data_IF_647847784930
#
_entry.id   IF_647847784930
#
_cell.length_a   1.000
_cell.length_b   1.000
_cell.length_c   1.000
_cell.angle_alpha   90.00
_cell.angle_beta   90.00
_cell.angle_gamma   90.00
#
_symmetry.space_group_name_H-M   'P 1'
#
loop_
_entity.id
_entity.type
_entity.pdbx_description
1 polymer ?
#
# COMPACT_ATOMS: atom_id res chain seq x y z
N UNK A 1 -35.93 -12.48 -4.01
CA UNK A 1 -34.76 -12.29 -3.32
C UNK A 1 -33.46 -12.62 -3.68
N UNK A 2 -33.41 -12.45 -4.90
CA UNK A 2 -31.41 -12.86 -5.18
C UNK A 2 -30.65 -12.37 -4.08
N UNK A 3 -30.20 -13.31 -3.64
CA UNK A 3 -28.69 -13.18 -2.83
C UNK A 3 -27.89 -12.39 -4.07
N UNK A 4 -27.51 -11.44 -4.42
CA UNK A 4 -26.29 -10.88 -4.90
C UNK A 4 -24.94 -11.49 -4.89
N UNK A 5 -24.78 -12.32 -5.17
CA UNK A 5 -23.39 -13.07 -4.78
C UNK A 5 -22.17 -11.97 -4.68
N UNK A 6 -22.02 -11.40 -3.81
CA UNK A 6 -20.49 -10.90 -3.46
C UNK A 6 -19.57 -10.95 -4.30
N UNK A 7 -19.13 -10.35 -5.69
CA UNK A 7 -18.03 -10.66 -5.84
C UNK A 7 -16.50 -9.88 -5.97
N UNK A 8 -15.90 -11.23 -5.57
CA UNK A 8 -14.73 -10.78 -4.84
C UNK A 8 -13.39 -11.10 -5.70
N UNK A 9 -12.47 -10.09 -5.66
CA UNK A 9 -11.57 -10.30 -6.53
C UNK A 9 -10.86 -11.08 -7.16
N UNK A 10 -10.45 -12.29 -5.95
CA UNK A 10 -9.88 -13.52 -5.65
C UNK A 10 -10.77 -14.53 -6.40
N UNK A 11 -11.99 -14.15 -6.83
CA UNK A 11 -13.02 -15.61 -7.20
C UNK A 11 -12.84 -15.43 -8.63
N UNK A 12 -12.02 -13.72 -9.38
CA UNK A 12 -11.58 -13.68 -10.81
C UNK A 12 -10.37 -13.92 -11.34
N UNK A 13 -9.24 -13.75 -9.73
CA UNK A 13 -8.01 -13.67 -9.95
C UNK A 13 -7.17 -14.43 -8.88
N UNK A 14 -6.84 -15.48 -9.37
CA UNK A 14 -6.07 -16.36 -8.12
C UNK A 14 -5.07 -15.51 -7.23
N UNK A 15 -4.64 -16.29 -5.89
CA UNK A 15 -4.06 -15.26 -5.07
C UNK A 15 -2.85 -15.70 -5.65
N UNK A 16 -1.78 -16.38 -6.36
CA UNK A 16 -0.67 -16.81 -7.05
C UNK A 16 -0.70 -15.55 -8.49
N UNK A 17 -1.12 -15.39 -9.07
CA UNK A 17 -1.15 -14.34 -10.02
C UNK A 17 -1.15 -13.43 -9.20
N UNK A 18 -1.87 -12.46 -8.66
CA UNK A 18 -1.82 -11.33 -7.74
C UNK A 18 -0.57 -11.32 -6.96
N UNK A 19 0.07 -12.39 -6.53
CA UNK A 19 1.14 -11.98 -5.96
C UNK A 19 2.41 -11.97 -6.70
N UNK A 20 2.71 -13.03 -7.68
CA UNK A 20 3.06 -12.61 -8.70
C UNK A 20 3.21 -11.31 -9.64
N UNK A 21 2.19 -10.54 -9.36
CA UNK A 21 2.03 -9.14 -10.35
C UNK A 21 2.57 -8.35 -9.04
N UNK A 22 2.44 -8.58 -7.81
CA UNK A 22 3.00 -7.50 -6.83
C UNK A 22 4.32 -7.95 -6.83
N UNK A 23 4.98 -8.92 -6.53
CA UNK A 23 6.52 -9.19 -6.62
C UNK A 23 7.39 -8.65 -7.44
N UNK A 24 6.50 -8.66 -8.77
CA UNK A 24 7.41 -8.06 -9.79
C UNK A 24 7.22 -6.34 -9.78
N UNK A 25 5.86 -5.57 -9.47
CA UNK A 25 6.05 -4.39 -8.98
C UNK A 25 7.49 -4.37 -8.22
N UNK A 26 7.42 -4.84 -7.35
CA UNK A 26 8.50 -4.92 -5.62
C UNK A 26 10.12 -5.01 -6.09
N UNK A 27 10.07 -5.88 -7.19
CA UNK A 27 11.51 -6.52 -7.80
C UNK A 27 11.95 -4.93 -8.69
N UNK A 28 10.77 -4.54 -9.33
CA UNK A 28 11.18 -3.29 -10.03
C UNK A 28 11.72 -1.87 -9.40
N UNK A 29 10.74 -1.80 -8.78
CA UNK A 29 10.88 -0.60 -7.90
C UNK A 29 11.70 -0.27 -6.75
N UNK A 30 11.97 -1.83 -6.06
CA UNK A 30 12.82 -1.71 -4.78
C UNK A 30 11.44 -1.37 -3.82
N UNK A 31 10.51 -0.95 -4.00
CA UNK A 31 9.38 -0.24 -2.92
C UNK A 31 8.32 -1.67 -2.39
N UNK A 32 7.24 -1.19 -1.90
CA UNK A 32 6.79 -2.24 -0.79
C UNK A 32 5.37 -2.22 -1.85
N UNK A 33 4.91 -3.45 -1.08
CA UNK A 33 3.67 -2.98 -2.38
C UNK A 33 2.75 -4.42 -1.69
N UNK A 34 1.23 -4.13 -2.03
CA UNK A 34 0.29 -5.04 -0.97
C UNK A 34 -1.00 -4.84 -2.04
N UNK A 35 -1.98 -5.95 -2.04
CA UNK A 35 -3.14 -5.96 -2.57
C UNK A 35 -4.20 -6.10 -1.82
N UNK A 36 -5.02 -5.65 -1.62
CA UNK A 36 -6.36 -5.76 -0.54
C UNK A 36 -7.69 -5.57 -1.44
N UNK A 37 -8.79 -6.42 -1.09
CA UNK A 37 -10.30 -6.10 -1.41
C UNK A 37 -10.67 -5.27 -1.50
N UNK A 38 -11.97 -4.30 -1.78
CA UNK A 38 -12.82 -3.63 -1.91
C UNK A 38 -13.18 -3.26 -0.25
N UNK A 39 -12.93 -3.73 0.89
CA UNK A 39 -13.07 -3.70 2.16
C UNK A 39 -11.53 -3.15 2.81
N UNK A 40 -10.59 -3.09 1.85
CA UNK A 40 -9.16 -3.03 2.66
C UNK A 40 -8.49 -3.83 3.51
N UNK A 41 -8.89 -5.48 3.07
CA UNK A 41 -8.51 -6.74 3.84
C UNK A 41 -7.69 -6.52 2.75
N UNK A 42 -6.35 -7.33 3.18
CA UNK A 42 -5.02 -7.74 2.40
C UNK A 42 -5.23 -9.04 2.00
N UNK A 43 -5.49 -8.85 0.52
CA UNK A 43 -5.51 -10.59 0.09
C UNK A 43 -3.95 -11.21 -0.55
N UNK A 44 -2.94 -10.20 -0.46
CA UNK A 44 -1.19 -10.81 -0.83
C UNK A 44 -0.71 -10.20 0.83
N UNK A 45 0.42 -11.25 1.04
CA UNK A 45 1.32 -10.51 1.67
C UNK A 45 2.18 -9.23 1.27
N UNK A 46 2.09 -8.91 1.81
CA UNK A 46 2.94 -7.38 1.17
C UNK A 46 4.54 -7.72 1.24
N UNK A 47 5.06 -7.56 -0.27
CA UNK A 47 5.72 -7.56 -0.51
C UNK A 47 6.96 -6.51 -0.51
N UNK A 48 8.07 -6.32 0.14
CA UNK A 48 9.26 -5.34 0.87
C UNK A 48 9.03 -4.28 1.62
N UNK A 49 8.12 -5.14 2.51
CA UNK A 49 7.72 -4.18 4.00
C UNK A 49 9.06 -3.83 4.87
N UNK A 50 9.26 -2.79 5.06
CA UNK A 50 10.44 -2.02 5.34
C UNK A 50 10.52 -2.67 6.93
N UNK A 51 12.03 -2.44 7.71
CA UNK A 51 12.15 -3.27 8.83
C UNK A 51 11.07 -1.51 9.66
N UNK A 52 11.36 -0.35 9.50
CA UNK A 52 10.47 0.63 10.06
C UNK A 52 9.09 0.09 10.08
N UNK A 53 8.02 -0.44 9.00
CA UNK A 53 6.86 -0.62 8.99
C UNK A 53 6.54 -1.66 9.57
N UNK A 54 7.48 -2.97 9.35
CA UNK A 54 7.55 -3.69 10.78
C UNK A 54 7.98 -3.44 12.43
N UNK A 55 8.44 -2.67 12.20
CA UNK A 55 8.91 -2.06 13.57
C UNK A 55 7.56 -1.17 14.03
N UNK A 56 7.09 -0.39 13.25
CA UNK A 56 5.46 0.24 14.09
C UNK A 56 4.52 -0.71 14.16
N UNK A 57 4.05 -1.63 13.32
CA UNK A 57 2.97 -2.50 13.38
C UNK A 57 3.51 -3.83 14.60
N UNK A 58 4.59 -3.62 15.11
CA UNK A 58 4.78 -4.52 16.54
C UNK A 58 3.84 -3.95 17.22
N UNK A 59 3.73 -2.54 18.14
CA UNK A 59 3.09 -2.06 18.52
C UNK A 59 1.51 -2.40 18.21
N UNK A 60 0.68 -2.28 19.66
CA UNK A 60 -0.75 -2.07 19.25
C UNK A 60 -1.15 -1.19 18.42
N UNK A 61 -0.90 0.35 19.23
CA UNK A 61 -1.08 1.50 18.29
C UNK A 61 -0.66 1.84 17.13
N UNK A 62 0.70 1.54 16.97
CA UNK A 62 1.04 1.40 15.36
C UNK A 62 0.51 0.40 14.29
N UNK A 63 0.04 -0.54 14.82
CA UNK A 63 -0.58 -1.27 13.85
C UNK A 63 -1.53 -0.61 13.63
N UNK A 64 -2.77 -0.20 13.96
CA UNK A 64 -4.52 0.67 14.26
C UNK A 64 -3.93 1.30 12.90
N UNK A 65 -2.91 2.83 13.97
CA UNK A 65 -2.49 3.73 13.07
C UNK A 65 -2.30 3.18 11.33
N UNK A 66 -1.44 2.11 11.06
CA UNK A 66 -1.22 1.92 9.71
C UNK A 66 -2.40 1.51 9.02
N UNK A 67 -2.99 0.44 10.06
CA UNK A 67 -4.62 -0.09 8.63
C UNK A 67 -5.24 1.12 8.55
N UNK A 68 -5.43 1.87 9.37
CA UNK A 68 -6.57 3.17 9.15
C UNK A 68 -5.80 4.14 7.82
N UNK A 69 -4.99 4.25 7.67
CA UNK A 69 -3.80 4.88 6.37
C UNK A 69 -4.06 3.90 5.62
N UNK A 70 -3.55 2.59 5.05
CA UNK A 70 -4.12 1.87 4.25
C UNK A 70 -5.28 2.42 4.05
N UNK A 71 -6.56 2.09 4.27
CA UNK A 71 -7.71 1.74 4.22
C UNK A 71 -8.12 3.14 3.71
N UNK A 72 -7.72 4.27 4.55
CA UNK A 72 -8.19 5.82 3.76
C UNK A 72 -7.70 6.15 2.37
N UNK A 73 -6.06 5.20 2.15
CA UNK A 73 -5.41 5.01 1.10
C UNK A 73 -5.96 4.42 -0.09
N UNK A 74 -6.78 3.28 0.18
CA UNK A 74 -7.27 2.55 -0.61
C UNK A 74 -8.66 3.23 -0.95
N UNK A 75 -9.72 3.92 0.23
CA UNK A 75 -10.91 4.28 -0.20
C UNK A 75 -10.69 5.33 -0.97
N UNK A 76 -9.81 6.00 -1.07
CA UNK A 76 -9.23 7.54 -1.54
C UNK A 76 -9.55 7.35 -2.95
N UNK A 77 -8.37 6.01 -3.27
CA UNK A 77 -8.27 5.75 -4.86
C UNK A 77 -9.52 5.25 -5.32
N UNK A 78 -10.14 4.33 -5.06
CA UNK A 78 -11.25 4.05 -5.29
C UNK A 78 -12.79 5.24 -5.51
N UNK A 79 -12.78 6.40 -4.63
CA UNK A 79 -13.59 7.18 -4.75
C UNK A 79 -13.01 7.75 -5.53
N UNK A 80 -11.97 8.04 -6.09
CA UNK A 80 -11.24 8.68 -7.72
C UNK A 80 -11.14 8.02 -8.26
N UNK A 81 -11.41 6.73 -8.45
CA UNK A 81 -11.00 5.98 -9.69
C UNK A 81 -9.71 5.95 -10.12
N UNK A 82 -8.80 6.75 -9.85
CA UNK A 82 -7.56 6.91 -9.91
C UNK A 82 -6.29 6.62 -9.18
N UNK A 83 -5.08 6.55 -9.34
CA UNK A 83 -4.14 6.36 -8.43
C UNK A 83 -3.82 7.68 -7.97
N UNK A 84 -3.93 7.14 -6.63
CA UNK A 84 -3.76 8.42 -5.78
C UNK A 84 -2.22 8.74 -4.63
N UNK A 85 -1.84 9.51 -4.36
CA UNK A 85 -0.29 9.74 -3.48
C UNK A 85 -1.06 10.25 -1.51
N UNK A 86 -0.74 9.42 -0.72
CA UNK A 86 -1.45 9.74 0.62
C UNK A 86 -0.10 9.24 1.55
N UNK A 87 0.04 10.56 2.86
CA UNK A 87 1.40 10.19 3.35
C UNK A 87 0.53 9.89 4.92
N UNK A 88 1.41 8.63 5.06
CA UNK A 88 0.96 7.75 6.35
C UNK A 88 1.22 8.54 7.72
N UNK A 89 0.87 7.94 8.76
CA UNK A 89 1.02 8.47 10.23
C UNK A 89 2.11 8.70 10.51
N UNK A 90 3.16 7.89 10.14
CA UNK A 90 4.88 7.88 10.35
C UNK A 90 5.93 8.78 8.88
N UNK A 91 4.80 9.49 8.31
CA UNK A 91 5.32 10.39 7.55
C UNK A 91 6.27 10.12 6.13
N UNK A 92 5.82 8.67 6.02
CA UNK A 92 5.80 8.12 4.75
C UNK A 92 4.91 8.22 3.48
N UNK A 93 5.72 8.18 2.52
CA UNK A 93 4.92 8.47 1.28
C UNK A 93 4.34 7.18 0.61
N UNK A 94 3.22 7.02 0.58
CA UNK A 94 2.45 5.81 -0.03
C UNK A 94 1.63 6.21 -1.04
N UNK A 95 1.14 5.36 -2.12
CA UNK A 95 -0.05 5.45 -3.38
C UNK A 95 -0.73 3.69 -3.73
N UNK A 96 -1.95 4.70 -3.91
CA UNK A 96 -3.00 3.54 -4.61
C UNK A 96 -3.89 3.62 -5.61
N UNK A 97 -3.54 2.53 -6.23
CA UNK A 97 -4.57 2.44 -7.62
C UNK A 97 -5.77 1.55 -7.31
N UNK A 98 -7.03 1.86 -7.67
CA UNK A 98 -8.17 0.63 -7.82
C UNK A 98 -7.89 -0.20 -8.97
N UNK A 99 -8.50 -1.66 -8.75
CA UNK A 99 -8.74 -2.70 -9.23
C UNK A 99 -10.12 -2.77 -9.73
N UNK A 100 -10.63 -2.06 -11.02
CA UNK A 100 -12.01 -2.23 -11.44
C UNK A 100 -12.65 -2.82 -12.56
N UNK A 101 -13.36 -4.11 -12.55
CA UNK A 101 -13.45 -5.06 -12.66
C UNK A 101 -15.06 -4.76 -13.48
N UNK A 102 -15.33 -4.49 -14.58
CA UNK A 102 -16.91 -3.91 -15.44
C UNK A 102 -17.28 -2.99 -14.63
N UNK A 103 -16.86 -1.87 -13.85
CA UNK A 103 -17.27 -0.53 -13.28
C UNK A 103 -17.22 -0.78 -11.83
N UNK A 104 -17.17 -2.07 -11.46
CA UNK A 104 -17.27 -2.32 -9.99
C UNK A 104 -15.45 -3.12 -9.66
N UNK A 105 -15.45 -2.07 -8.14
CA UNK A 105 -14.36 -1.99 -7.72
C UNK A 105 -14.10 -3.36 -6.90
N UNK A 106 -13.44 -4.10 -7.03
CA UNK A 106 -13.01 -5.23 -6.30
C UNK A 106 -11.86 -5.26 -5.37
N UNK A 107 -10.90 -4.15 -5.74
CA UNK A 107 -9.81 -4.22 -4.40
C UNK A 107 -8.78 -2.89 -4.93
N UNK A 108 -7.92 -2.83 -4.29
CA UNK A 108 -6.65 -1.94 -4.54
C UNK A 108 -5.50 -2.56 -4.28
N UNK A 109 -4.42 -1.67 -5.40
CA UNK A 109 -3.17 -2.18 -5.33
C UNK A 109 -2.33 -1.10 -4.25
N UNK A 110 -1.58 -1.07 -3.95
CA UNK A 110 -1.41 -0.31 -2.48
C UNK A 110 0.27 -0.07 -2.85
N UNK A 111 1.45 0.86 -2.82
CA UNK A 111 3.00 0.74 -3.01
C UNK A 111 3.38 2.08 -2.15
N UNK A 112 4.58 1.69 -2.41
CA UNK A 112 5.44 3.38 -1.56
C UNK A 112 6.31 2.50 -0.23
N UNK A 113 5.70 3.18 0.81
CA UNK A 113 7.19 2.96 2.20
C UNK A 113 8.12 3.78 1.93
N UNK A 114 7.91 4.97 1.38
CA UNK A 114 9.05 5.99 0.89
C UNK A 114 9.15 7.30 1.73
N UNK A 115 10.34 8.00 1.68
CA UNK A 115 10.50 9.47 1.79
C UNK A 115 10.85 10.06 0.02
N UNK A 116 10.22 10.80 0.12
CA UNK A 116 10.40 12.17 -0.97
C UNK A 116 10.50 13.55 -0.18
N UNK A 117 11.47 14.14 -0.37
CA UNK A 117 12.24 14.73 0.35
C UNK A 117 13.51 14.68 1.56
N UNK A 118 12.92 15.33 2.39
CA UNK A 118 13.59 15.30 3.94
C UNK A 118 12.48 14.57 4.81
N UNK A 119 13.22 13.17 5.28
CA UNK A 119 13.00 12.60 6.62
C UNK A 119 12.62 13.34 7.52
N UNK A 120 11.92 12.48 8.51
CA UNK A 120 11.66 13.77 10.03
C UNK A 120 12.53 14.17 10.55
N UNK A 121 13.23 14.97 10.95
CA UNK A 121 14.25 15.56 12.51
C UNK A 121 13.88 14.53 13.07
N UNK A 122 14.92 14.58 14.35
CA UNK A 122 14.91 13.38 15.24
C UNK A 122 13.75 13.60 16.49
N UNK A 123 13.68 15.59 16.77
CA UNK A 123 12.58 15.49 17.82
C UNK A 123 11.30 15.00 17.09
N UNK A 124 10.78 15.04 15.99
CA UNK A 124 9.47 14.87 15.71
C UNK A 124 10.00 13.44 15.97
N UNK A 125 10.82 12.19 14.88
CA UNK A 125 11.14 10.91 14.82
C UNK A 125 10.96 10.51 16.67
N UNK A 126 11.55 11.01 17.44
CA UNK A 126 11.56 10.44 19.00
C UNK A 126 10.02 10.63 19.55
N UNK A 127 9.34 12.03 19.40
CA UNK A 127 8.32 11.64 19.36
C UNK A 127 7.24 10.61 19.01
N UNK A 128 7.17 10.43 18.49
CA UNK A 128 6.58 9.61 17.44
C UNK A 128 7.02 8.16 17.90
N UNK A 129 7.97 7.82 18.02
CA UNK A 129 8.34 6.13 18.63
C UNK A 129 7.57 6.54 19.85
N UNK A 130 7.61 7.67 20.80
CA UNK A 130 7.40 7.57 22.25
C UNK A 130 5.58 7.32 22.35
N UNK A 131 4.75 7.81 20.96
CA UNK A 131 3.46 7.82 21.19
C UNK A 131 2.79 6.44 21.11
N UNK A 132 4.01 5.78 20.12
CA UNK A 132 3.70 4.41 19.42
C UNK A 132 3.82 3.35 20.68
N UNK A 133 4.63 3.53 22.19
CA UNK A 133 5.24 2.73 22.96
C UNK A 133 6.54 2.33 21.61
N UNK A 134 7.44 2.29 21.12
CA UNK A 134 8.83 1.92 20.76
C UNK A 134 9.67 3.05 21.08
N UNK A 135 11.13 1.85 21.07
CA UNK A 135 12.27 2.94 21.41
C UNK A 135 12.58 3.46 20.62
N UNK A 136 12.96 4.74 21.04
CA UNK A 136 13.58 5.61 19.83
C UNK A 136 14.85 5.23 19.35
N UNK A 137 15.92 5.00 20.01
CA UNK A 137 16.66 4.73 18.95
C UNK A 137 16.36 3.22 17.75
N UNK A 138 15.95 2.53 18.42
CA UNK A 138 15.34 1.17 17.53
C UNK A 138 14.46 2.31 16.23
N UNK A 139 13.36 3.12 16.50
CA UNK A 139 12.77 3.48 15.56
C UNK A 139 13.76 4.56 14.53
N UNK A 140 14.91 5.41 14.93
CA UNK A 140 15.41 5.94 14.14
C UNK A 140 16.08 4.84 13.60
N UNK A 141 17.06 4.13 13.89
CA UNK A 141 17.84 3.65 13.35
C UNK A 141 17.19 2.49 11.97
N UNK A 142 15.91 2.21 12.42
CA UNK A 142 15.09 1.72 11.33
C UNK A 142 14.41 3.03 10.50
N UNK A 143 14.09 4.09 10.55
CA UNK A 143 13.75 5.21 9.42
C UNK A 143 15.13 5.08 8.79
N UNK A 144 16.01 5.23 8.90
CA UNK A 144 17.36 5.68 8.24
C UNK A 144 17.64 4.54 7.36
N UNK A 145 17.00 3.45 7.68
CA UNK A 145 16.80 2.70 5.71
C UNK A 145 15.64 2.66 4.97
N UNK A 146 14.35 3.33 5.53
CA UNK A 146 13.77 3.90 4.28
C UNK A 146 14.37 4.75 3.26
N UNK A 147 13.88 4.11 1.85
CA UNK A 147 14.27 4.76 0.57
C UNK A 147 14.49 6.28 1.14
N UNK A 148 14.80 6.98 0.18
CA UNK A 148 14.74 8.57 -0.10
C UNK A 148 14.68 8.33 -1.64
N UNK A 149 13.25 9.06 -2.10
CA UNK A 149 13.29 8.73 -3.20
C UNK A 149 12.96 10.53 -3.90
N UNK A 150 13.00 10.70 -5.35
CA UNK A 150 12.87 11.50 -5.95
C UNK A 150 10.95 12.09 -6.08
N UNK A 151 10.75 12.99 -6.86
CA UNK A 151 9.00 12.81 -7.11
C UNK A 151 8.91 12.15 -8.53
N UNK A 152 9.99 12.72 -8.85
CA UNK A 152 10.04 11.61 -10.29
C UNK A 152 10.10 10.02 -10.31
N UNK A 153 10.66 9.59 -9.71
CA UNK A 153 10.66 7.90 -9.28
C UNK A 153 9.31 7.63 -8.35
N UNK A 154 8.90 8.64 -7.21
CA UNK A 154 7.92 8.04 -7.24
C UNK A 154 6.37 8.21 -8.27
N UNK A 155 6.54 8.86 -9.14
CA UNK A 155 5.04 9.22 -9.86
C UNK A 155 5.63 7.97 -10.84
N UNK A 156 6.91 7.63 -11.62
CA UNK A 156 7.04 6.19 -12.06
C UNK A 156 6.19 5.49 -11.67
N UNK A 157 6.77 5.48 -10.30
CA UNK A 157 6.52 3.90 -9.85
C UNK A 157 5.10 4.11 -9.46
N UNK A 158 4.32 4.90 -9.40
CA UNK A 158 2.55 4.92 -9.28
C UNK A 158 1.96 4.63 -10.38
N UNK A 159 2.56 5.23 -11.42
CA UNK A 159 2.30 5.23 -13.08
C UNK A 159 2.37 3.38 -13.48
N UNK A 160 3.16 2.79 -13.12
CA UNK A 160 3.49 1.69 -13.22
C UNK A 160 2.72 1.20 -12.42
N UNK A 161 2.12 0.93 -11.51
CA UNK A 161 1.65 0.45 -10.68
C UNK A 161 -0.08 0.60 -10.88
N UNK A 162 -0.55 1.69 -11.40
CA UNK A 162 -1.79 2.02 -11.70
C UNK A 162 -2.08 1.19 -13.40
N UNK A 163 -0.99 1.10 -14.16
CA UNK A 163 -0.85 0.00 -15.11
C UNK A 163 -0.98 -1.37 -14.97
N UNK A 164 -0.25 -2.09 -14.20
CA UNK A 164 -0.77 -3.08 -13.09
C UNK A 164 -2.17 -3.68 -12.87
N UNK A 165 -2.65 -2.13 -12.20
CA UNK A 165 -3.97 -2.70 -11.61
C UNK A 165 -4.87 -2.52 -12.79
N UNK A 166 -4.44 -2.09 -14.11
CA UNK A 166 -5.28 -1.55 -15.41
C UNK A 166 -4.93 -3.05 -15.69
N UNK A 167 -4.03 -3.86 -15.97
CA UNK A 167 -3.89 -5.18 -16.28
C UNK A 167 -5.24 -6.10 -15.40
N UNK A 168 -4.63 -6.08 -14.86
CA UNK A 168 -5.69 -7.17 -13.48
C UNK A 168 -7.14 -6.89 -13.56
N UNK A 169 -7.33 -5.48 -14.11
CA UNK A 169 -8.95 -5.67 -14.29
C UNK A 169 -8.99 -6.41 -15.65
N UNK A 170 -8.13 -5.99 -16.89
CA UNK A 170 -8.67 -6.47 -17.60
C UNK A 170 -8.79 -8.32 -17.72
N UNK A 171 -7.79 -8.78 -16.59
CA UNK A 171 -7.91 -10.01 -16.83
C UNK A 171 -9.13 -10.95 -15.73
N UNK A 172 -9.46 -9.65 -14.72
CA UNK A 172 -10.55 -10.26 -14.31
C UNK A 172 -11.83 -10.16 -15.27
N UNK A 173 -12.13 -8.91 -15.69
CA UNK A 173 -13.06 -8.88 -17.15
C UNK A 173 -13.24 -10.45 -17.97
N UNK A 174 -11.98 -10.45 -18.86
CA UNK A 174 -12.12 -11.71 -19.34
C UNK A 174 -12.60 -13.27 -18.99
N UNK A 175 -12.82 -13.48 -17.33
CA UNK A 175 -12.74 -14.32 -16.75
C UNK A 175 -14.55 -14.20 -16.23
N UNK A 176 -15.23 -13.09 -15.77
CA UNK A 176 -16.43 -12.38 -15.83
C UNK A 176 -17.21 -13.12 -16.85
#
# INVERSE_FOLDING_TARGET
MEMELELNLIDLIDADTLSTIEQAFCDMTEMAAGISDQHGTPITAHCNTSAFCRLIKSSKTGRIRCERCDRQGAALAMENRAAVFYRCHAGLIDFAAPITIQDRILGSFVGGQVIVGEPPDRETAVQQAQELDLDPQAYLDAMRQIPVVTEEQINDAAEFLYALSNILSSIGCSRY
#
